data_IF_014469631306
#
_entry.id   IF_014469631306
#
_cell.length_a   1.000
_cell.length_b   1.000
_cell.length_c   1.000
_cell.angle_alpha   90.00
_cell.angle_beta   90.00
_cell.angle_gamma   90.00
#
_symmetry.space_group_name_H-M   'P 1'
#
loop_
_entity.id
_entity.type
_entity.pdbx_description
1 polymer ?
#
# COMPACT_ATOMS: atom_id res chain seq x y z
N UNK A 1 15.81 -36.95 -7.01
CA UNK A 1 16.22 -35.62 -6.46
C UNK A 1 15.26 -34.93 -5.91
N UNK A 2 14.59 -34.55 -4.50
CA UNK A 2 13.50 -33.76 -4.30
C UNK A 2 13.93 -32.59 -4.18
N UNK A 3 13.32 -31.93 -4.36
CA UNK A 3 13.66 -29.75 -4.54
C UNK A 3 13.36 -30.06 -2.93
N UNK A 4 14.24 -28.96 -2.08
CA UNK A 4 13.90 -28.41 -0.74
C UNK A 4 13.04 -28.27 -0.25
N UNK A 5 11.96 -28.76 0.61
CA UNK A 5 10.53 -28.04 1.03
C UNK A 5 10.50 -26.46 0.66
N UNK A 6 9.75 -25.95 0.49
CA UNK A 6 8.64 -25.08 0.69
C UNK A 6 8.81 -24.53 1.98
N UNK A 7 9.89 -23.37 1.98
CA UNK A 7 9.91 -22.80 3.60
C UNK A 7 8.78 -22.05 4.11
N UNK A 8 7.63 -22.74 4.65
CA UNK A 8 6.90 -22.04 5.25
C UNK A 8 7.69 -20.15 5.61
N UNK A 9 7.72 -19.23 4.64
CA UNK A 9 7.75 -17.71 4.82
C UNK A 9 7.08 -17.63 6.09
N UNK A 10 7.29 -17.90 7.43
CA UNK A 10 6.81 -17.90 8.76
C UNK A 10 7.36 -15.94 8.53
N UNK A 11 5.58 -15.82 8.65
CA UNK A 11 5.33 -14.07 8.08
C UNK A 11 6.07 -13.16 9.05
N UNK A 12 6.86 -12.55 9.45
CA UNK A 12 7.55 -11.64 10.60
C UNK A 12 6.13 -10.79 11.03
N UNK A 13 5.17 -10.78 11.94
CA UNK A 13 4.56 -9.81 12.31
C UNK A 13 5.92 -8.83 12.66
N UNK A 14 5.38 -6.86 12.39
CA UNK A 14 6.17 -6.57 12.76
C UNK A 14 5.51 -5.66 14.05
N UNK A 15 6.56 -5.77 15.02
CA UNK A 15 6.28 -5.07 16.71
C UNK A 15 5.59 -3.93 16.51
N UNK A 16 5.05 -3.29 17.12
CA UNK A 16 4.32 -1.71 17.21
C UNK A 16 5.23 -1.25 16.90
N UNK A 17 6.39 -0.80 17.82
CA UNK A 17 7.65 -0.14 17.45
C UNK A 17 8.07 0.15 15.99
N UNK A 18 8.29 -0.52 15.50
CA UNK A 18 8.71 -1.20 14.13
C UNK A 18 7.54 -0.54 13.13
N UNK A 19 6.12 -1.07 13.30
CA UNK A 19 4.93 -0.32 12.92
C UNK A 19 4.72 1.55 12.93
N UNK A 20 5.38 1.99 13.62
CA UNK A 20 5.57 3.53 14.07
C UNK A 20 6.63 4.11 13.54
N UNK A 21 8.06 3.19 13.53
CA UNK A 21 9.37 3.56 12.52
C UNK A 21 8.70 3.70 11.33
N UNK A 22 7.58 2.51 10.85
CA UNK A 22 7.39 2.66 9.66
C UNK A 22 6.81 3.61 8.71
N UNK A 23 5.68 4.28 9.78
CA UNK A 23 4.95 5.04 9.65
C UNK A 23 5.39 7.14 9.25
N UNK A 24 6.62 6.82 10.34
CA UNK A 24 7.59 7.96 10.68
C UNK A 24 8.34 7.88 9.28
N UNK A 25 8.84 7.07 8.89
CA UNK A 25 9.47 6.88 7.28
C UNK A 25 8.89 7.58 6.57
N UNK A 26 7.17 6.92 5.99
CA UNK A 26 6.08 7.50 5.38
C UNK A 26 5.95 8.50 5.51
N UNK A 27 5.52 9.04 6.75
CA UNK A 27 5.51 10.73 7.04
C UNK A 27 6.29 11.69 6.51
N UNK A 28 8.34 11.74 6.64
CA UNK A 28 9.50 11.95 6.65
C UNK A 28 9.58 12.13 5.01
N UNK A 29 8.94 11.25 4.13
CA UNK A 29 9.17 10.80 3.37
C UNK A 29 9.50 12.46 2.30
N UNK A 30 9.65 12.56 1.26
CA UNK A 30 9.48 13.60 0.03
C UNK A 30 9.38 13.10 -1.02
N UNK A 31 8.91 11.82 -1.41
CA UNK A 31 8.67 11.14 -2.88
C UNK A 31 6.99 11.71 -2.70
N UNK A 32 6.08 11.47 -1.70
CA UNK A 32 4.59 11.99 -1.50
C UNK A 32 4.13 13.08 -1.16
N UNK A 33 2.59 13.36 -1.03
CA UNK A 33 2.41 14.69 -0.76
C UNK A 33 1.27 14.49 0.45
N UNK A 34 1.44 15.23 1.89
CA UNK A 34 0.50 14.96 2.56
C UNK A 34 -0.63 14.02 2.53
N UNK A 35 -1.50 14.00 1.86
CA UNK A 35 -2.85 13.42 0.97
C UNK A 35 -2.46 12.03 1.16
N UNK A 36 -1.40 11.61 -0.13
CA UNK A 36 -0.85 10.55 -0.26
C UNK A 36 -0.10 9.71 0.81
N UNK A 37 0.70 10.34 1.77
CA UNK A 37 1.97 9.55 3.14
C UNK A 37 0.02 9.39 3.88
N UNK A 38 -0.99 10.17 4.15
CA UNK A 38 -2.06 9.80 4.71
C UNK A 38 -2.65 8.28 4.65
N UNK A 39 -2.92 8.62 2.93
CA UNK A 39 -3.55 7.20 2.51
C UNK A 39 -2.85 5.92 2.61
N UNK A 40 -1.19 6.06 2.48
CA UNK A 40 -0.62 5.36 2.67
C UNK A 40 -0.48 4.63 3.87
N UNK A 41 -0.49 5.83 5.40
CA UNK A 41 -0.09 5.01 6.17
C UNK A 41 -1.86 4.23 6.90
N UNK A 42 -2.81 4.39 6.30
CA UNK A 42 -4.33 4.04 6.13
C UNK A 42 -4.07 2.84 6.21
N UNK A 43 -3.92 2.52 4.89
CA UNK A 43 -3.62 1.57 4.14
C UNK A 43 -2.69 0.81 4.80
N UNK A 44 -1.72 0.85 5.36
CA UNK A 44 -0.51 0.25 5.93
C UNK A 44 -0.78 -0.45 7.62
N UNK A 45 -2.00 0.43 7.94
CA UNK A 45 -2.49 -0.27 9.13
C UNK A 45 -3.82 -1.03 9.16
N UNK A 46 -4.01 -0.83 7.74
CA UNK A 46 -5.15 -2.31 7.58
C UNK A 46 -4.59 -4.11 7.27
N UNK A 47 -2.89 -3.68 6.82
CA UNK A 47 -2.07 -5.06 6.97
C UNK A 47 -1.88 -6.14 7.97
N UNK A 48 -2.81 -5.14 9.32
CA UNK A 48 -2.77 -5.97 10.64
C UNK A 48 -0.86 -6.51 10.93
N UNK A 49 0.02 -5.23 11.08
CA UNK A 49 1.14 -5.59 11.25
C UNK A 49 2.08 -6.23 10.54
N UNK A 50 1.19 -5.97 8.50
CA UNK A 50 2.15 -6.71 7.84
C UNK A 50 1.98 -8.24 7.66
N UNK A 51 0.86 -8.93 8.20
CA UNK A 51 0.83 -10.03 8.19
C UNK A 51 -0.68 -10.42 7.57
N UNK A 52 -1.17 -9.43 6.88
CA UNK A 52 -2.04 -9.22 5.80
C UNK A 52 -2.15 -8.54 4.39
N UNK A 53 -2.30 -9.06 3.48
CA UNK A 53 -2.41 -8.56 2.41
C UNK A 53 -3.85 -7.74 1.99
N UNK A 54 -3.51 -6.13 1.69
CA UNK A 54 -4.68 -5.31 1.35
C UNK A 54 -4.68 -4.81 0.13
N UNK A 55 -6.10 -4.12 -0.02
CA UNK A 55 -5.97 -3.34 -1.69
C UNK A 55 -6.34 -2.39 -1.77
N UNK A 56 -6.80 -0.73 -2.26
CA UNK A 56 -7.33 0.02 -2.25
C UNK A 56 -7.53 0.99 -3.60
N UNK A 57 -8.79 0.90 -4.01
CA UNK A 57 -8.96 1.49 -5.06
C UNK A 57 -9.32 3.18 -4.80
N UNK A 58 -9.10 4.30 -5.08
CA UNK A 58 -9.32 5.59 -4.93
C UNK A 58 -10.02 6.33 -5.99
N UNK A 59 -11.03 6.04 -6.14
CA UNK A 59 -12.17 6.65 -7.13
C UNK A 59 -11.78 8.45 -7.34
N UNK A 60 -11.87 8.80 -8.80
CA UNK A 60 -11.60 9.95 -8.79
C UNK A 60 -12.60 10.90 -8.21
N UNK A 61 -14.13 10.05 -8.38
CA UNK A 61 -15.26 10.81 -8.26
C UNK A 61 -15.12 11.45 -6.48
N UNK A 62 -14.77 10.45 -6.33
CA UNK A 62 -15.14 10.72 -4.42
C UNK A 62 -13.64 11.43 -4.05
N UNK A 63 -12.68 11.13 -4.06
CA UNK A 63 -11.21 11.95 -3.83
C UNK A 63 -10.94 13.18 -4.54
N UNK A 64 -11.61 13.22 -5.70
CA UNK A 64 -11.11 14.18 -6.34
C UNK A 64 -9.87 13.99 -7.66
N UNK A 65 -9.64 14.06 -8.57
CA UNK A 65 -8.72 13.42 -9.81
C UNK A 65 -7.32 13.49 -9.48
N UNK A 66 -7.05 15.22 -9.20
CA UNK A 66 -5.33 15.51 -8.62
C UNK A 66 -4.85 15.03 -7.76
N UNK A 67 -5.82 14.52 -6.28
CA UNK A 67 -5.59 13.72 -5.34
C UNK A 67 -5.08 12.36 -5.59
N UNK A 68 -5.90 11.72 -6.29
CA UNK A 68 -6.54 10.52 -6.47
C UNK A 68 -4.55 9.81 -7.17
N UNK A 69 -4.46 10.86 -8.32
CA UNK A 69 -2.89 10.88 -9.24
C UNK A 69 -2.27 11.28 -8.65
N UNK A 70 -1.91 11.92 -7.32
CA UNK A 70 -0.61 12.51 -6.28
C UNK A 70 -0.26 10.93 -5.54
N UNK A 71 -1.64 10.34 -5.14
CA UNK A 71 -1.22 8.86 -4.57
C UNK A 71 -0.79 7.78 -5.34
N UNK A 72 -1.21 8.05 -6.64
CA UNK A 72 -0.19 7.07 -7.35
C UNK A 72 1.17 7.71 -7.73
N UNK A 73 1.44 8.68 -8.25
CA UNK A 73 2.76 9.44 -7.97
C UNK A 73 3.89 9.38 -6.61
N UNK A 74 3.32 9.16 -6.02
CA UNK A 74 4.43 9.36 -4.98
C UNK A 74 4.36 7.80 -4.22
N UNK A 75 3.96 6.70 -4.55
CA UNK A 75 3.90 5.24 -4.50
C UNK A 75 5.00 5.18 -5.78
N UNK A 76 4.55 5.58 -6.34
CA UNK A 76 5.60 5.16 -7.58
C UNK A 76 7.09 5.28 -7.30
N UNK A 77 7.17 7.02 -6.96
CA UNK A 77 8.68 7.43 -6.37
C UNK A 77 8.75 6.68 -4.88
N UNK A 78 8.02 6.33 -3.95
CA UNK A 78 8.31 5.59 -2.94
C UNK A 78 9.44 4.41 -3.32
N UNK A 79 8.87 3.88 -4.49
CA UNK A 79 9.06 2.46 -5.31
C UNK A 79 10.49 2.58 -5.94
N UNK A 80 10.44 3.56 -6.96
CA UNK A 80 11.46 3.95 -7.85
C UNK A 80 13.07 4.28 -7.44
N UNK A 81 13.92 3.71 -8.76
CA UNK A 81 15.24 4.02 -8.01
C UNK A 81 15.77 5.27 -7.75
N UNK A 82 14.78 6.32 -8.02
CA UNK A 82 15.15 7.51 -7.63
C UNK A 82 14.09 8.25 -6.52
N UNK A 83 13.28 7.57 -6.20
CA UNK A 83 12.81 7.36 -4.80
C UNK A 83 13.99 7.80 -3.63
N UNK A 84 14.12 8.50 -2.47
CA UNK A 84 14.43 8.33 -1.27
C UNK A 84 14.21 7.65 -0.45
N UNK A 85 12.98 6.45 -0.21
CA UNK A 85 12.08 6.11 0.39
C UNK A 85 12.50 4.89 0.55
N UNK A 86 12.21 4.26 -1.03
CA UNK A 86 12.41 2.78 -1.34
C UNK A 86 11.49 1.84 -0.15
N UNK A 87 10.25 2.13 0.05
CA UNK A 87 9.48 1.29 0.85
C UNK A 87 9.61 -0.84 0.81
N UNK A 88 9.63 -0.62 0.15
CA UNK A 88 9.75 -2.17 -0.04
C UNK A 88 11.22 -2.90 0.25
N UNK A 89 12.18 -1.82 -0.14
CA UNK A 89 13.88 -2.63 0.51
C UNK A 89 13.51 -2.23 1.93
N UNK A 90 12.81 -1.32 2.48
CA UNK A 90 12.84 -1.34 4.28
C UNK A 90 12.60 -2.39 4.59
N UNK A 91 11.11 -2.80 4.12
CA UNK A 91 10.17 -4.08 4.36
C UNK A 91 10.76 -5.67 4.46
N UNK A 92 11.72 -5.73 2.84
CA UNK A 92 12.50 -6.66 2.63
C UNK A 92 13.49 -6.53 3.68
N UNK A 93 14.14 -5.87 4.36
CA UNK A 93 15.12 -5.80 5.13
C UNK A 93 14.80 -5.84 6.46
N UNK A 94 13.51 -5.39 7.24
CA UNK A 94 12.71 -6.16 7.96
C UNK A 94 12.41 -7.77 7.73
N UNK A 95 12.66 -8.14 7.00
CA UNK A 95 12.32 -9.85 6.65
C UNK A 95 10.37 -10.05 6.72
N UNK A 96 10.02 -8.64 5.99
CA UNK A 96 8.34 -8.75 5.69
C UNK A 96 8.10 -8.54 4.14
N UNK A 97 8.50 -9.88 3.63
CA UNK A 97 8.02 -9.89 1.61
C UNK A 97 6.98 -9.36 1.69
N UNK A 98 6.75 -7.74 2.40
CA UNK A 98 5.41 -7.40 1.91
C UNK A 98 5.92 -6.15 1.23
N UNK A 99 5.29 -5.67 -0.35
CA UNK A 99 5.45 -4.69 -0.94
C UNK A 99 4.18 -4.06 -1.50
N UNK A 100 4.87 -2.59 -1.33
CA UNK A 100 3.52 -1.18 -1.78
C UNK A 100 3.54 -1.60 -3.52
N UNK A 101 2.49 -1.34 -3.89
CA UNK A 101 2.23 -1.13 -5.23
C UNK A 101 1.08 -0.77 -5.65
N UNK A 102 1.12 -0.22 -6.88
CA UNK A 102 0.10 0.70 -7.93
C UNK A 102 -0.19 0.27 -9.07
N UNK A 103 -1.51 0.91 -9.27
CA UNK A 103 -2.06 0.80 -10.76
C UNK A 103 -2.91 1.49 -10.76
N UNK A 104 -2.82 1.98 -12.33
CA UNK A 104 -4.19 2.32 -12.99
C UNK A 104 -5.58 1.61 -13.18
N UNK A 105 -6.69 2.14 -12.39
CA UNK A 105 -8.00 1.53 -12.85
C UNK A 105 -8.39 1.00 -11.62
N UNK A 106 -9.55 0.00 -11.34
CA UNK A 106 -10.02 -0.48 -10.05
C UNK A 106 -10.19 -2.11 -10.13
N UNK A 107 -10.21 -2.50 -8.46
CA UNK A 107 -10.38 -4.13 -8.42
C UNK A 107 -12.13 -3.55 -8.40
N UNK A 108 -12.43 -4.76 -9.03
CA UNK A 108 -13.74 -5.21 -9.10
C UNK A 108 -14.03 -6.53 -8.05
N UNK A 109 -14.94 -6.17 -7.12
CA UNK A 109 -15.07 -6.93 -6.14
C UNK A 109 -16.39 -8.18 -6.74
N UNK A 110 -16.88 -8.39 -7.87
CA UNK A 110 -17.80 -8.98 -8.36
C UNK A 110 -17.84 -9.25 -9.68
N UNK A 111 -16.77 -8.88 -10.15
CA UNK A 111 -16.59 -9.06 -12.00
C UNK A 111 -16.05 -10.71 -12.11
N UNK A 112 -16.43 -10.74 -13.50
CA UNK A 112 -15.46 -12.00 -14.29
C UNK A 112 -13.76 -11.37 -14.52
N UNK A 113 -13.35 -10.81 -14.56
CA UNK A 113 -12.48 -9.76 -14.30
C UNK A 113 -12.12 -9.37 -13.05
N UNK A 114 -11.03 -9.27 -12.40
CA UNK A 114 -10.59 -9.04 -11.10
C UNK A 114 -10.25 -7.61 -11.19
N UNK A 115 -9.82 -6.93 -12.08
CA UNK A 115 -9.64 -5.52 -12.08
C UNK A 115 -9.52 -4.82 -13.53
N UNK A 116 -10.86 -3.73 -13.49
CA UNK A 116 -10.85 -2.75 -14.64
C UNK A 116 -9.82 -1.59 -14.71
N UNK A 117 -8.83 -2.11 -15.60
CA UNK A 117 -8.25 -0.68 -16.30
C UNK A 117 -8.93 0.41 -16.68
N UNK A 118 -10.01 0.38 -16.79
CA UNK A 118 -10.53 1.47 -17.62
C UNK A 118 -11.09 2.52 -16.71
N UNK A 119 -11.65 2.09 -15.42
CA UNK A 119 -11.69 2.61 -14.51
C UNK A 119 -10.82 3.93 -13.82
N UNK A 120 -12.12 5.28 -13.89
CA UNK A 120 -11.48 6.67 -13.55
C UNK A 120 -11.11 6.59 -12.18
N UNK A 121 -9.93 5.62 -11.48
CA UNK A 121 -9.31 4.95 -10.01
C UNK A 121 -7.75 5.01 -10.38
N UNK A 122 -7.19 4.98 -9.49
CA UNK A 122 -5.90 4.56 -8.80
C UNK A 122 -5.93 3.59 -7.86
N UNK A 123 -5.53 2.46 -7.79
CA UNK A 123 -5.68 1.12 -7.11
C UNK A 123 -4.15 0.99 -6.07
N UNK A 124 -4.13 0.84 -5.04
CA UNK A 124 -2.74 0.91 -4.54
C UNK A 124 -2.60 -0.53 -3.44
N UNK A 125 -2.15 -0.87 -3.14
CA UNK A 125 -2.00 -2.15 -2.18
C UNK A 125 -0.55 -3.12 -1.54
N UNK A 126 -0.89 -3.43 -0.27
CA UNK A 126 0.76 -3.98 0.33
C UNK A 126 0.15 -5.37 0.17
N UNK A 127 0.94 -6.16 -0.35
CA UNK A 127 0.92 -7.33 -0.98
C UNK A 127 2.41 -8.51 -0.79
N UNK A 128 1.87 -9.67 -0.48
CA UNK A 128 3.10 -10.96 -0.33
C UNK A 128 3.34 -11.32 -1.87
N UNK A 129 3.93 -10.50 -2.54
CA UNK A 129 4.23 -10.87 -3.76
C UNK A 129 3.03 -11.33 -5.24
N UNK A 130 2.01 -12.43 -4.58
CA UNK A 130 0.71 -13.03 -4.88
C UNK A 130 -0.27 -12.50 -5.11
N UNK A 131 -0.50 -11.43 -6.31
CA UNK A 131 -1.71 -10.48 -6.15
C UNK A 131 -3.50 -10.98 -5.99
N UNK A 132 -3.07 -12.90 -5.50
CA UNK A 132 -5.00 -13.84 -5.84
C UNK A 132 -5.04 -13.75 -4.66
N UNK A 133 -4.29 -12.99 -3.18
CA UNK A 133 -5.06 -13.61 -2.02
C UNK A 133 -5.06 -11.60 -1.71
N UNK A 134 -5.23 -10.67 -2.24
CA UNK A 134 -5.19 -9.38 -2.04
C UNK A 134 -6.69 -9.23 -0.92
N UNK A 135 -6.75 -8.65 0.22
CA UNK A 135 -8.33 -8.23 0.54
C UNK A 135 -8.79 -7.23 0.13
N UNK A 136 -9.37 -6.23 -0.29
CA UNK A 136 -9.96 -5.28 -1.08
C UNK A 136 -10.95 -4.93 -0.14
N UNK A 137 -9.85 -3.37 0.29
CA UNK A 137 -10.99 -2.46 0.80
C UNK A 137 -11.93 -1.69 0.65
N UNK A 138 -12.93 -1.11 0.88
CA UNK A 138 -13.89 -0.53 0.79
C UNK A 138 -12.71 1.25 0.94
N UNK A 139 -13.49 1.90 -0.55
CA UNK A 139 -12.38 3.46 0.17
C UNK A 139 -13.32 3.87 0.92
N UNK A 140 -12.28 4.43 2.02
CA UNK A 140 -12.87 5.42 3.44
C UNK A 140 -13.22 6.49 3.36
N UNK A 141 -14.14 6.85 4.43
CA UNK A 141 -14.99 8.33 4.30
C UNK A 141 -13.37 9.27 4.23
N UNK A 142 -13.28 10.33 3.39
CA UNK A 142 -11.97 11.37 3.46
C UNK A 142 -11.62 11.78 4.93
N UNK A 143 -12.40 12.19 5.78
CA UNK A 143 -12.36 12.70 6.86
C UNK A 143 -11.84 11.89 7.58
N UNK A 144 -11.77 10.38 7.37
CA UNK A 144 -11.05 9.38 8.93
C UNK A 144 -9.55 9.35 7.69
N UNK A 145 -9.21 9.53 6.21
CA UNK A 145 -7.50 10.07 6.40
C UNK A 145 -7.04 11.09 6.14
N UNK A 146 -8.19 12.30 6.20
CA UNK A 146 -8.03 13.40 7.13
C UNK A 146 -7.17 13.56 8.15
N UNK A 147 -8.42 12.75 8.95
CA UNK A 147 -7.96 12.54 10.48
C UNK A 147 -6.91 12.30 10.57
N UNK A 148 -6.02 11.55 10.04
CA UNK A 148 -4.57 10.68 10.61
C UNK A 148 -3.60 12.10 10.26
N UNK A 149 -2.74 11.89 12.08
CA UNK A 149 -2.00 12.81 12.47
C UNK A 149 -0.80 12.01 12.09
N UNK A 150 0.00 12.70 11.01
CA UNK A 150 1.65 12.11 10.61
C UNK A 150 2.04 12.41 11.51
N UNK A 151 3.08 11.61 12.30
CA UNK A 151 4.19 11.73 13.57
C UNK A 151 5.28 12.71 12.85
N UNK A 152 5.80 13.33 13.37
CA UNK A 152 6.62 14.45 13.20
C UNK A 152 8.18 13.97 12.66
#
# INVERSE_FOLDING_TARGET
MSLPDQREVQLVRLLPLQMKELELIIARSRDAKLFAKRVIVWLLRQTKQCTRPVGLSLLSGECGEQRVRDVQDGVHDMLSSHGSTHLTRILEGMKTPMRLGHCQGQFTPNGDEWFDHSAPARSIWFSFDDPSNIAFLPTPPLCEIEAITLSR
#
